data_IF_767713191078
#
_entry.id   IF_767713191078
#
_cell.length_a   1.000
_cell.length_b   1.000
_cell.length_c   1.000
_cell.angle_alpha   90.00
_cell.angle_beta   90.00
_cell.angle_gamma   90.00
#
_symmetry.space_group_name_H-M   'P 1'
#
loop_
_entity.id
_entity.type
_entity.pdbx_description
1 polymer ?
#
# COMPACT_ATOMS: atom_id res chain seq x y z
N UNK A 1 -12.87 -7.14 -2.29
CA UNK A 1 -12.80 -7.19 -3.99
C UNK A 1 -10.94 -7.57 -4.31
N UNK A 2 -10.56 -7.78 -4.96
CA UNK A 2 -9.21 -8.42 -4.89
C UNK A 2 -8.35 -7.48 -5.77
N UNK A 3 -7.08 -7.23 -5.60
CA UNK A 3 -5.73 -6.61 -6.47
C UNK A 3 -6.08 -6.69 -7.56
N UNK A 4 -6.11 -7.73 -8.55
CA UNK A 4 -5.70 -8.38 -10.02
C UNK A 4 -7.48 -7.69 -10.23
N UNK A 5 -8.69 -7.48 -10.15
CA UNK A 5 -9.49 -6.79 -10.32
C UNK A 5 -9.50 -5.78 -10.80
N UNK A 6 -8.81 -4.55 -10.11
CA UNK A 6 -9.07 -3.25 -9.58
C UNK A 6 -8.00 -2.81 -11.35
N UNK A 7 -6.96 -3.54 -11.08
CA UNK A 7 -5.75 -3.70 -12.21
C UNK A 7 -6.14 -3.71 -13.77
N UNK A 8 -6.89 -5.10 -13.94
CA UNK A 8 -7.59 -5.17 -15.44
C UNK A 8 -8.73 -4.29 -15.58
N UNK A 9 -9.59 -3.59 -14.74
CA UNK A 9 -10.81 -2.74 -14.86
C UNK A 9 -9.99 -0.73 -15.11
N UNK A 10 -8.46 -1.30 -14.58
CA UNK A 10 -7.79 0.01 -15.39
C UNK A 10 -7.30 0.14 -16.43
N UNK A 11 -6.65 -0.77 -16.69
CA UNK A 11 -5.95 -1.69 -18.06
C UNK A 11 -7.48 -1.37 -19.27
N UNK A 12 -8.19 -2.16 -19.26
CA UNK A 12 -9.38 -1.52 -19.80
C UNK A 12 -10.28 -0.37 -19.82
N UNK A 13 -10.12 0.53 -19.24
CA UNK A 13 -10.86 1.76 -19.04
C UNK A 13 -9.76 2.93 -19.46
N UNK A 14 -8.36 2.34 -19.56
CA UNK A 14 -6.95 2.88 -20.35
C UNK A 14 -7.43 2.70 -22.08
N UNK A 15 -7.68 1.53 -22.58
CA UNK A 15 -7.59 1.02 -23.79
C UNK A 15 -9.54 1.35 -24.42
N UNK A 16 -9.90 1.92 -23.11
CA UNK A 16 -11.14 2.71 -24.12
C UNK A 16 -11.40 3.81 -24.13
N UNK A 17 -10.34 4.95 -22.97
CA UNK A 17 -10.08 5.91 -23.28
C UNK A 17 -11.29 6.97 -22.13
N UNK A 18 -11.80 6.15 -20.89
CA UNK A 18 -12.88 6.55 -19.86
C UNK A 18 -12.75 6.06 -19.05
N UNK A 19 -11.30 6.13 -18.62
CA UNK A 19 -10.79 6.04 -17.19
C UNK A 19 -11.22 7.03 -16.54
N UNK A 20 -11.44 8.28 -16.75
CA UNK A 20 -12.32 9.31 -15.77
C UNK A 20 -13.31 9.11 -15.38
N UNK A 21 -14.14 8.74 -16.30
CA UNK A 21 -15.95 8.62 -16.61
C UNK A 21 -16.26 7.47 -15.50
N UNK A 22 -14.91 6.02 -15.63
CA UNK A 22 -15.57 4.93 -14.48
C UNK A 22 -14.68 5.06 -13.54
N UNK A 23 -14.22 6.90 -13.09
CA UNK A 23 -13.59 6.88 -11.61
C UNK A 23 -12.55 6.37 -10.93
N UNK A 24 -11.15 6.46 -12.21
CA UNK A 24 -10.36 6.57 -11.66
C UNK A 24 -9.52 7.99 -12.15
N UNK A 25 -8.76 8.34 -10.70
CA UNK A 25 -8.13 9.35 -10.86
C UNK A 25 -6.70 9.07 -10.68
N UNK A 26 -5.45 9.38 -11.50
CA UNK A 26 -4.12 9.14 -11.70
C UNK A 26 -3.66 10.81 -10.89
N UNK A 27 -2.59 10.45 -10.13
CA UNK A 27 -1.52 11.17 -9.70
C UNK A 27 0.08 10.80 -9.58
N UNK A 28 0.44 11.30 -9.88
CA UNK A 28 2.48 11.30 -9.59
C UNK A 28 2.60 11.00 -7.91
N UNK A 29 3.22 10.58 -7.64
CA UNK A 29 3.67 9.99 -6.66
C UNK A 29 4.96 10.59 -6.49
N UNK A 30 5.11 10.77 -5.49
CA UNK A 30 6.46 11.30 -4.17
C UNK A 30 6.50 11.10 -3.25
N UNK A 31 7.31 10.50 -2.30
CA UNK A 31 7.18 10.07 -0.88
C UNK A 31 9.01 10.55 -0.43
N UNK A 32 8.68 11.07 0.72
CA UNK A 32 10.10 12.03 1.15
C UNK A 32 10.23 10.71 2.79
N UNK A 33 11.15 9.60 1.98
CA UNK A 33 11.13 8.59 2.82
C UNK A 33 11.78 8.88 4.34
N UNK A 34 12.04 8.20 5.30
CA UNK A 34 13.25 8.06 6.54
C UNK A 34 13.74 7.24 6.42
N UNK A 35 15.18 7.70 5.65
CA UNK A 35 16.58 6.99 5.64
C UNK A 35 16.81 6.64 6.99
N UNK A 36 16.76 7.48 8.11
CA UNK A 36 17.40 6.28 9.39
C UNK A 36 16.52 5.52 9.58
N UNK A 37 15.07 6.10 9.78
CA UNK A 37 14.43 4.76 10.27
C UNK A 37 14.61 3.27 9.27
N UNK A 38 14.77 3.83 7.75
CA UNK A 38 14.97 2.56 7.29
C UNK A 38 16.77 1.62 7.63
N UNK A 39 17.61 2.61 7.72
CA UNK A 39 18.57 2.20 8.30
C UNK A 39 18.74 1.47 9.51
N UNK A 40 18.30 2.03 10.52
CA UNK A 40 18.18 0.98 12.16
C UNK A 40 17.05 0.51 11.40
N UNK A 41 16.27 0.06 11.05
CA UNK A 41 14.98 -1.16 10.76
C UNK A 41 15.94 -2.27 9.73
N UNK A 42 17.06 -1.96 8.97
CA UNK A 42 18.07 -2.83 8.42
C UNK A 42 19.10 -3.45 9.73
N UNK A 43 18.96 -2.42 9.96
CA UNK A 43 20.24 -2.86 10.99
C UNK A 43 19.65 -4.02 12.52
N UNK A 44 18.73 -3.56 13.09
CA UNK A 44 17.68 -4.61 13.92
C UNK A 44 17.64 -5.97 13.33
N UNK A 45 16.99 -6.18 11.99
CA UNK A 45 16.75 -7.35 11.45
C UNK A 45 17.76 -7.98 11.12
N UNK A 46 18.95 -7.51 10.91
CA UNK A 46 20.15 -8.27 10.77
C UNK A 46 20.37 -8.80 12.11
N UNK A 47 21.04 -7.99 13.27
CA UNK A 47 21.57 -8.39 14.69
C UNK A 47 19.97 -9.76 14.83
N UNK A 48 18.74 -9.35 14.74
CA UNK A 48 17.61 -10.45 15.25
C UNK A 48 17.85 -11.06 14.26
N UNK A 49 18.03 -11.25 13.30
CA UNK A 49 18.85 -12.94 12.06
C UNK A 49 19.99 -13.30 13.09
N UNK A 50 21.20 -12.05 13.27
CA UNK A 50 22.44 -12.95 13.95
C UNK A 50 22.27 -13.59 15.26
N UNK A 51 21.45 -12.75 16.33
CA UNK A 51 20.89 -13.52 17.22
C UNK A 51 20.04 -14.73 17.42
N UNK A 52 19.16 -15.42 16.58
CA UNK A 52 18.39 -16.12 16.40
C UNK A 52 18.86 -17.12 16.15
N UNK A 53 20.22 -17.50 15.36
CA UNK A 53 21.41 -18.13 15.40
C UNK A 53 21.77 -18.94 16.75
N UNK A 54 22.17 -18.10 17.81
CA UNK A 54 22.55 -18.38 18.70
C UNK A 54 21.33 -18.39 19.86
N UNK A 55 20.34 -19.50 19.84
CA UNK A 55 19.80 -20.35 21.04
C UNK A 55 18.81 -19.13 21.91
N UNK A 56 19.11 -17.79 21.51
CA UNK A 56 18.04 -16.72 22.68
C UNK A 56 17.10 -16.24 22.11
N UNK A 57 16.21 -16.63 23.27
CA UNK A 57 14.29 -17.06 22.98
C UNK A 57 14.21 -15.37 23.28
N UNK A 58 14.85 -14.36 23.47
CA UNK A 58 14.46 -12.86 23.97
C UNK A 58 13.94 -11.67 22.97
N UNK A 59 12.57 -11.21 22.75
CA UNK A 59 12.42 -10.57 21.59
C UNK A 59 12.15 -9.31 22.12
N UNK A 60 12.88 -8.83 22.78
CA UNK A 60 12.91 -7.72 23.17
C UNK A 60 14.03 -6.63 22.59
N UNK A 61 14.02 -5.29 22.08
CA UNK A 61 15.12 -4.48 20.89
C UNK A 61 16.52 -4.11 22.34
N UNK A 62 15.59 -4.09 23.63
CA UNK A 62 16.92 -3.99 24.64
C UNK A 62 17.66 -4.82 25.05
N UNK A 63 17.28 -6.54 24.48
CA UNK A 63 17.95 -7.38 24.84
C UNK A 63 18.73 -7.73 23.42
N UNK A 64 18.67 -7.12 22.27
CA UNK A 64 19.45 -6.95 21.45
C UNK A 64 20.54 -6.80 21.50
N UNK A 65 20.52 -5.19 21.92
CA UNK A 65 21.50 -4.37 22.12
C UNK A 65 22.37 -4.12 23.79
N UNK A 66 23.62 -4.85 23.59
CA UNK A 66 24.14 -4.06 24.62
C UNK A 66 24.76 -3.33 25.64
N UNK A 67 24.49 -1.90 24.58
CA UNK A 67 24.16 -0.79 24.89
C UNK A 67 23.25 0.11 24.94
N UNK A 68 22.54 0.68 26.48
CA UNK A 68 21.43 1.03 27.10
C UNK A 68 21.29 2.41 26.28
N UNK A 69 21.99 3.15 25.65
CA UNK A 69 21.89 4.59 25.11
C UNK A 69 22.01 4.14 24.06
N UNK A 70 22.17 2.87 23.27
CA UNK A 70 21.79 2.66 21.53
C UNK A 70 20.39 2.02 21.41
N UNK A 71 19.84 1.49 22.67
CA UNK A 71 18.54 0.90 23.02
C UNK A 71 17.75 2.33 22.67
N UNK A 72 18.14 3.29 23.36
CA UNK A 72 16.65 4.18 23.55
C UNK A 72 17.22 5.48 22.13
N UNK A 73 18.23 5.87 21.81
CA UNK A 73 18.07 5.63 20.18
C UNK A 73 17.52 5.38 19.50
N UNK A 74 17.82 4.07 18.85
CA UNK A 74 17.03 3.05 17.94
C UNK A 74 15.60 3.07 18.60
N UNK A 75 14.75 3.08 19.53
CA UNK A 75 13.41 3.33 20.22
C UNK A 75 13.02 4.23 19.89
N UNK A 76 13.74 5.67 19.45
CA UNK A 76 13.30 6.68 19.52
C UNK A 76 13.33 6.75 17.94
N UNK A 77 13.97 6.26 16.87
CA UNK A 77 13.25 6.32 15.84
C UNK A 77 12.84 5.63 15.02
N UNK A 78 12.61 4.62 15.57
CA UNK A 78 11.60 3.20 15.24
C UNK A 78 9.81 3.63 15.37
N UNK A 79 10.05 5.19 16.98
CA UNK A 79 9.17 5.57 16.83
C UNK A 79 8.65 6.42 15.68
N UNK A 80 9.48 7.21 15.25
CA UNK A 80 9.51 8.29 14.48
C UNK A 80 7.89 7.38 12.83
N UNK A 81 7.45 8.74 12.14
CA UNK A 81 6.89 8.01 10.98
C UNK A 81 7.64 7.78 9.90
N UNK A 82 7.61 6.92 8.91
CA UNK A 82 7.93 6.22 7.97
C UNK A 82 8.37 7.04 7.14
N UNK A 83 7.44 7.70 6.15
CA UNK A 83 7.27 8.95 5.46
C UNK A 83 6.89 10.34 5.84
N UNK A 84 7.17 12.03 5.71
CA UNK A 84 7.26 12.65 6.63
C UNK A 84 6.58 13.54 5.19
N UNK A 85 6.20 13.25 3.91
CA UNK A 85 5.69 14.01 2.99
C UNK A 85 5.06 13.31 2.13
N UNK A 86 4.12 13.16 1.44
CA UNK A 86 3.27 12.40 -0.16
C UNK A 86 3.04 13.54 -0.78
N UNK A 87 3.84 13.88 -1.81
CA UNK A 87 3.12 15.07 -3.18
C UNK A 87 2.49 14.32 -3.42
N UNK A 88 1.34 14.32 -4.24
CA UNK A 88 0.50 13.88 -5.37
C UNK A 88 -0.23 14.94 -6.20
N UNK A 89 0.71 15.20 -7.26
CA UNK A 89 0.41 15.99 -8.19
C UNK A 89 -0.52 15.24 -9.28
N UNK A 90 -1.97 15.93 -9.57
CA UNK A 90 -2.84 15.31 -10.68
C UNK A 90 -1.75 15.36 -12.11
N UNK A 91 -2.05 14.02 -12.56
CA UNK A 91 -1.75 13.94 -13.89
C UNK A 91 -2.60 13.40 -14.97
N UNK A 92 -2.74 13.89 -16.29
CA UNK A 92 -3.19 13.24 -17.26
C UNK A 92 -2.56 12.38 -17.79
N UNK A 93 -3.66 11.46 -17.48
CA UNK A 93 -3.39 9.58 -17.98
C UNK A 93 -2.69 9.51 -19.46
N UNK A 94 -3.28 10.26 -20.16
CA UNK A 94 -3.72 10.66 -21.70
C UNK A 94 -2.19 10.62 -22.64
N UNK A 95 -1.37 11.72 -21.60
CA UNK A 95 0.33 12.34 -21.82
C UNK A 95 1.23 10.51 -21.74
N UNK A 96 0.88 9.71 -20.97
CA UNK A 96 1.63 8.31 -21.06
C UNK A 96 1.01 7.54 -21.84
N UNK A 97 -0.03 7.00 -22.66
CA UNK A 97 -0.43 6.72 -23.29
C UNK A 97 0.00 6.75 -25.31
N UNK A 98 0.58 5.96 -25.76
CA UNK A 98 1.00 5.75 -27.59
C UNK A 98 0.02 4.70 -27.69
N UNK A 99 -0.93 5.07 -28.82
CA UNK A 99 -1.51 4.26 -29.71
C UNK A 99 -0.40 3.52 -30.68
N UNK A 100 -0.92 2.40 -30.91
CA UNK A 100 0.32 1.65 -32.32
C UNK A 100 -1.04 1.12 -33.24
N UNK A 101 -1.42 1.93 -34.55
CA UNK A 101 -2.39 1.42 -35.32
C UNK A 101 -2.09 0.09 -35.87
N UNK A 102 -1.02 -0.34 -36.11
CA UNK A 102 -0.43 -1.47 -36.80
C UNK A 102 -0.68 -3.01 -36.21
N UNK A 103 -0.25 -2.68 -35.18
CA UNK A 103 -0.67 -3.50 -33.89
C UNK A 103 -1.83 -3.61 -33.08
N UNK A 104 -2.61 -2.47 -32.94
CA UNK A 104 -4.04 -2.70 -32.25
C UNK A 104 -3.90 -2.91 -30.96
N UNK A 105 -2.44 -2.35 -30.83
CA UNK A 105 -2.02 -2.07 -29.25
C UNK A 105 -1.77 -0.83 -28.69
N UNK A 106 -2.38 -0.78 -27.26
CA UNK A 106 -1.72 0.75 -26.43
C UNK A 106 -0.74 0.10 -26.49
N UNK A 107 0.21 1.10 -25.83
CA UNK A 107 1.38 1.41 -25.43
C UNK A 107 1.50 2.62 -24.13
N UNK A 108 1.54 1.90 -22.97
CA UNK A 108 1.35 2.75 -21.31
C UNK A 108 2.54 2.72 -20.88
N UNK A 109 3.16 4.03 -21.03
CA UNK A 109 4.43 4.02 -19.92
C UNK A 109 4.88 5.51 -19.54
N UNK A 110 5.63 5.06 -18.55
CA UNK A 110 5.38 5.69 -17.25
C UNK A 110 6.98 5.59 -16.30
N UNK A 111 7.38 6.46 -16.33
CA UNK A 111 9.00 6.36 -15.61
C UNK A 111 9.03 6.89 -13.71
N UNK A 112 7.98 7.60 -13.36
CA UNK A 112 7.53 7.95 -12.06
C UNK A 112 6.94 6.88 -11.26
N UNK A 113 6.82 6.96 -10.02
CA UNK A 113 5.38 5.93 -9.26
C UNK A 113 4.31 6.58 -9.61
N UNK A 114 3.12 5.60 -10.12
CA UNK A 114 1.84 6.74 -10.26
C UNK A 114 1.10 5.74 -9.10
N UNK A 115 0.12 7.03 -8.72
CA UNK A 115 -0.79 6.82 -7.39
C UNK A 115 -2.45 6.61 -8.18
N UNK A 116 -3.10 5.99 -8.24
CA UNK A 116 -4.31 5.47 -8.92
C UNK A 116 -5.38 5.47 -7.86
N UNK A 117 -6.33 6.40 -7.70
CA UNK A 117 -7.61 6.93 -7.05
C UNK A 117 -8.42 6.59 -7.65
N UNK A 118 -9.48 5.24 -7.13
CA UNK A 118 -10.36 4.56 -8.13
C UNK A 118 -11.65 5.08 -6.85
N UNK A 119 -13.08 5.97 -7.28
CA UNK A 119 -14.01 6.32 -6.42
C UNK A 119 -14.86 5.67 -6.81
N UNK A 120 -15.56 5.02 -5.79
CA UNK A 120 -16.88 4.20 -6.21
C UNK A 120 -18.10 4.41 -5.51
N UNK A 121 -19.19 5.09 -5.91
CA UNK A 121 -20.18 5.34 -4.75
C UNK A 121 -20.80 4.06 -4.89
N UNK A 122 -21.01 3.63 -3.36
CA UNK A 122 -21.78 2.59 -3.08
C UNK A 122 -23.40 3.58 -2.82
N UNK A 123 -24.02 2.74 -3.50
CA UNK A 123 -25.11 2.87 -3.05
C UNK A 123 -25.81 1.13 -1.95
N UNK A 124 -26.27 1.97 -1.48
CA UNK A 124 -26.37 1.00 -0.06
C UNK A 124 -26.92 -0.17 -0.52
N UNK A 125 -25.97 -1.49 -0.51
CA UNK A 125 -26.91 -2.61 -0.41
C UNK A 125 -27.08 -3.00 0.75
N UNK A 126 -28.15 -2.64 0.90
CA UNK A 126 -29.37 -2.71 2.22
C UNK A 126 -29.28 -4.19 2.51
N UNK A 127 -28.28 -5.10 3.05
CA UNK A 127 -28.14 -6.24 3.99
C UNK A 127 -29.36 -6.08 4.55
N UNK A 128 -30.48 -6.81 4.06
CA UNK A 128 -31.27 -7.43 4.67
C UNK A 128 -31.36 -7.81 6.45
N UNK A 129 -30.97 -6.95 6.95
CA UNK A 129 -30.71 -7.03 8.73
C UNK A 129 -31.31 -5.60 9.11
N UNK A 130 -32.90 -5.82 9.55
CA UNK A 130 -33.46 -5.29 10.66
C UNK A 130 -33.31 -3.93 11.03
N UNK A 131 -33.99 -3.12 10.55
CA UNK A 131 -35.04 -2.20 10.71
C UNK A 131 -34.60 -0.49 11.81
N UNK A 132 -33.17 -0.63 11.53
CA UNK A 132 -32.63 0.96 11.97
C UNK A 132 -31.59 1.58 11.01
N UNK A 133 -31.64 2.65 11.16
CA UNK A 133 -30.82 3.40 10.39
C UNK A 133 -31.17 3.86 9.04
N UNK A 134 -32.10 4.52 8.92
CA UNK A 134 -32.32 5.10 7.80
C UNK A 134 -31.56 6.48 7.59
N UNK A 135 -30.92 6.80 6.58
CA UNK A 135 -30.16 8.22 6.71
C UNK A 135 -28.50 7.72 6.80
N UNK A 136 -27.74 7.20 5.99
CA UNK A 136 -26.35 7.27 6.20
C UNK A 136 -26.23 7.91 4.44
N UNK A 137 -25.88 8.53 3.99
CA UNK A 137 -25.59 9.36 3.00
C UNK A 137 -24.73 8.64 1.95
N UNK A 138 -24.40 8.95 0.96
CA UNK A 138 -23.79 7.88 -0.06
C UNK A 138 -22.27 8.07 0.15
N UNK A 139 -21.96 6.98 0.99
CA UNK A 139 -20.43 6.73 1.21
C UNK A 139 -19.60 6.61 -0.19
N UNK A 140 -18.23 8.41 -0.27
CA UNK A 140 -17.87 7.61 -1.89
C UNK A 140 -16.33 7.02 -1.03
N UNK A 141 -16.46 5.68 -1.76
CA UNK A 141 -15.42 4.64 -1.23
C UNK A 141 -14.22 5.01 -2.11
N UNK A 142 -13.27 5.52 -1.57
CA UNK A 142 -11.37 5.69 -2.46
C UNK A 142 -11.10 4.46 -1.96
N UNK A 143 -10.40 4.25 -3.08
CA UNK A 143 -9.16 3.30 -3.27
C UNK A 143 -8.01 3.41 -3.62
N UNK A 144 -7.06 3.81 -3.16
CA UNK A 144 -5.78 4.47 -3.28
C UNK A 144 -4.81 3.18 -3.59
N UNK A 145 -4.04 3.06 -5.09
CA UNK A 145 -3.05 2.08 -5.02
C UNK A 145 -1.88 2.68 -5.83
N UNK A 146 -0.41 2.34 -5.53
CA UNK A 146 0.37 2.13 -6.59
C UNK A 146 0.46 2.00 -7.25
N UNK A 147 0.91 2.16 -8.33
CA UNK A 147 1.74 1.34 -9.62
C UNK A 147 2.92 2.35 -9.84
N UNK A 148 4.09 0.84 -10.60
CA UNK A 148 4.73 1.22 -10.92
C UNK A 148 5.49 -0.39 -12.07
N UNK A 149 6.18 0.48 -12.86
CA UNK A 149 6.75 -0.56 -14.11
C UNK A 149 7.50 -1.36 -13.43
N UNK A 150 8.20 -2.20 -13.59
CA UNK A 150 9.86 -2.87 -13.77
C UNK A 150 10.17 -3.03 -14.40
N UNK A 151 10.24 -2.47 -15.91
CA UNK A 151 10.68 -2.24 -17.07
C UNK A 151 10.26 -1.21 -17.50
N UNK A 152 11.39 -0.39 -17.63
CA UNK A 152 11.47 1.19 -18.27
C UNK A 152 10.69 1.41 -19.75
N UNK A 153 10.06 0.13 -20.24
CA UNK A 153 9.58 0.19 -21.85
C UNK A 153 8.32 -0.16 -21.81
N UNK A 154 7.53 0.32 -20.87
CA UNK A 154 6.07 0.32 -21.12
C UNK A 154 5.51 -0.93 -21.12
N UNK A 155 3.85 -0.76 -20.66
CA UNK A 155 3.17 -1.84 -21.01
C UNK A 155 2.19 -1.69 -22.16
N UNK A 156 2.41 -2.99 -22.82
CA UNK A 156 1.18 -2.97 -24.19
C UNK A 156 -0.04 -3.39 -23.53
N UNK A 157 -0.82 -3.22 -23.51
CA UNK A 157 -2.36 -3.19 -23.86
C UNK A 157 -2.79 -3.79 -24.61
N UNK A 158 -3.20 -5.17 -24.85
CA UNK A 158 -4.28 -5.59 -26.35
C UNK A 158 -5.53 -5.08 -26.00
N UNK A 159 -6.65 -5.28 -26.80
CA UNK A 159 -7.96 -5.70 -26.98
C UNK A 159 -8.15 -6.57 -25.91
N UNK A 160 -8.89 -5.69 -25.36
CA UNK A 160 -9.43 -7.08 -23.67
C UNK A 160 -9.00 -6.43 -22.81
N UNK A 161 -7.99 -5.37 -22.40
CA UNK A 161 -7.38 -4.51 -21.28
C UNK A 161 -6.37 -5.83 -20.68
N UNK A 162 -5.53 -6.78 -21.62
CA UNK A 162 -4.71 -7.64 -20.87
C UNK A 162 -3.54 -7.37 -21.53
N UNK A 163 -2.32 -7.81 -20.50
CA UNK A 163 -1.36 -7.28 -20.37
C UNK A 163 -0.55 -7.98 -20.02
N UNK A 164 1.13 -8.30 -20.43
CA UNK A 164 1.55 -8.57 -19.94
C UNK A 164 1.96 -9.29 -18.37
N UNK A 165 1.93 -10.25 -17.62
CA UNK A 165 1.89 -10.12 -16.34
C UNK A 165 3.08 -9.21 -15.15
N UNK A 166 4.08 -9.69 -15.73
CA UNK A 166 5.10 -8.79 -15.05
C UNK A 166 5.82 -7.29 -15.28
N UNK A 167 4.68 -6.68 -16.35
CA UNK A 167 5.57 -5.54 -16.13
C UNK A 167 4.98 -4.53 -15.52
N UNK A 168 3.96 -4.41 -14.95
CA UNK A 168 2.94 -3.78 -14.19
C UNK A 168 2.87 -4.01 -12.66
N UNK A 169 2.89 -3.92 -11.62
CA UNK A 169 3.28 -4.01 -10.16
C UNK A 169 1.80 -2.52 -9.55
N UNK A 170 1.15 -3.80 -9.25
CA UNK A 170 -0.05 -2.53 -7.90
C UNK A 170 -0.16 -3.03 -6.64
N UNK A 171 0.57 -1.85 -5.87
CA UNK A 171 0.35 -2.17 -4.80
C UNK A 171 -0.53 -1.29 -3.94
N UNK A 172 -1.81 -2.05 -3.47
CA UNK A 172 -2.55 -1.01 -2.62
C UNK A 172 -2.31 -0.35 -0.98
N UNK A 173 -3.31 0.18 -0.43
CA UNK A 173 -2.97 0.41 1.01
C UNK A 173 -3.25 -1.13 1.99
N UNK A 174 -4.02 -2.04 1.11
CA UNK A 174 -4.17 -3.20 1.59
C UNK A 174 -2.87 -4.05 2.08
N UNK A 175 -1.60 -3.83 1.10
CA UNK A 175 -0.47 -4.54 1.64
C UNK A 175 0.30 -4.84 3.11
N UNK A 176 -0.28 -3.31 3.23
CA UNK A 176 -0.04 -2.86 4.47
C UNK A 176 -0.88 -3.43 5.59
N UNK A 177 -2.42 -3.30 5.51
CA UNK A 177 -3.32 -3.78 6.04
C UNK A 177 -3.17 -5.61 6.12
N UNK A 178 -2.79 -5.87 5.05
CA UNK A 178 -2.77 -7.57 4.95
C UNK A 178 -1.94 -8.37 6.19
N UNK A 179 -0.99 -7.56 5.86
CA UNK A 179 0.62 -7.81 7.04
C UNK A 179 0.10 -7.80 8.27
N UNK A 180 -0.56 -6.53 8.48
CA UNK A 180 -1.59 -6.04 10.04
C UNK A 180 -2.52 -6.80 10.19
N UNK A 181 -3.01 -7.52 9.87
CA UNK A 181 -4.62 -8.29 10.11
C UNK A 181 -4.19 -9.91 10.44
N UNK A 182 -2.77 -10.41 9.04
CA UNK A 182 -2.16 -11.52 9.90
C UNK A 182 -1.32 -11.70 10.51
N UNK A 183 -1.97 -11.52 12.01
CA UNK A 183 -0.97 -12.05 13.09
C UNK A 183 -0.01 -13.43 13.04
N UNK A 184 1.06 -13.86 12.96
CA UNK A 184 1.41 -15.03 13.13
C UNK A 184 0.88 -15.59 13.97
N UNK A 185 0.42 -17.24 12.90
CA UNK A 185 0.08 -18.77 13.66
C UNK A 185 0.41 -18.12 15.26
N UNK A 186 1.45 -18.13 15.13
CA UNK A 186 1.83 -18.20 16.71
C UNK A 186 1.68 -17.24 17.94
N UNK A 187 0.63 -16.17 17.50
CA UNK A 187 0.16 -15.05 18.14
C UNK A 187 -0.55 -15.45 19.50
N UNK A 188 -0.57 -15.92 20.83
CA UNK A 188 -1.20 -16.17 22.19
C UNK A 188 -1.29 -14.89 22.17
N UNK A 189 -2.85 -14.32 22.68
CA UNK A 189 -3.38 -13.13 22.76
C UNK A 189 -3.49 -13.12 25.01
N UNK A 190 -3.04 -14.30 25.32
CA UNK A 190 -2.97 -14.42 26.80
C UNK A 190 -2.13 -13.40 27.30
N UNK A 191 -1.37 -12.58 26.64
CA UNK A 191 -0.36 -11.66 27.52
C UNK A 191 -1.16 -10.43 27.22
N UNK A 192 -2.40 -10.22 27.70
CA UNK A 192 -3.56 -9.03 27.51
C UNK A 192 -2.73 -8.14 28.50
N UNK A 193 -2.81 -6.77 27.61
CA UNK A 193 -2.40 -5.52 27.80
C UNK A 193 -3.32 -5.27 29.71
N UNK A 194 -1.63 -5.06 30.75
CA UNK A 194 -1.91 -4.76 31.69
C UNK A 194 -2.27 -3.16 31.41
N UNK A 195 -3.74 -3.49 31.85
CA UNK A 195 -4.57 -1.95 32.32
C UNK A 195 -3.63 -0.85 33.28
N UNK A 196 -2.90 0.12 33.28
CA UNK A 196 -2.56 0.57 34.48
C UNK A 196 -3.14 1.76 34.16
N UNK A 197 -3.53 1.06 35.69
CA UNK A 197 -4.63 2.06 36.90
C UNK A 197 -3.90 3.33 36.75
N UNK A 198 -4.70 4.06 35.68
CA UNK A 198 -4.77 5.82 36.80
C UNK A 198 -5.39 5.75 37.64
N UNK A 199 -4.39 5.64 38.88
CA UNK A 199 -4.38 5.93 40.30
C UNK A 199 -4.40 7.69 39.86
N UNK A 200 -5.69 8.91 40.15
CA UNK A 200 -5.65 9.83 40.21
C UNK A 200 -4.53 10.60 41.63
N UNK A 201 -3.99 11.91 40.96
CA UNK A 201 -3.68 12.82 41.24
C UNK A 201 -4.32 14.37 41.27
#
# INVERSE_FOLDING_TARGET
MGILWLKNALLWSLYVNQAKEEGFDVYRYHSIRNHEKERVLKTVRKWASEKVNGNSSNKDLSALLENKDSSRYYNKVMGQKDVFEIDTIPVDIRNYITYNSDSKKLNFNFSDTLMVVYKRYRKNIATNSINYLSTIPYQLLKENRLMFLTDNNGINISEGGLSTPNDLYMIGDMARRSLSRTLPLNYNPKEGRKLYNIVGF
#
